data_IF_982816726751
#
_entry.id   IF_982816726751
#
_cell.length_a   1.000
_cell.length_b   1.000
_cell.length_c   1.000
_cell.angle_alpha   90.00
_cell.angle_beta   90.00
_cell.angle_gamma   90.00
#
_symmetry.space_group_name_H-M   'P 1'
#
loop_
_entity.id
_entity.type
_entity.pdbx_description
1 polymer ?
#
# COMPACT_ATOMS: atom_id res chain seq x y z
N UNK A 1 11.06 13.16 23.83
CA UNK A 1 12.44 14.41 22.38
C UNK A 1 12.86 12.74 22.15
N UNK A 2 13.05 11.55 22.25
CA UNK A 2 13.62 10.00 21.78
C UNK A 2 12.79 9.68 20.26
N UNK A 3 11.52 10.28 20.60
CA UNK A 3 10.40 10.01 19.65
C UNK A 3 10.25 10.49 18.32
N UNK A 4 10.31 11.83 18.23
CA UNK A 4 10.62 12.96 16.78
C UNK A 4 12.29 12.52 16.53
N UNK A 5 13.07 11.74 16.60
CA UNK A 5 14.37 11.30 16.29
C UNK A 5 13.88 10.14 15.32
N UNK A 6 13.38 9.24 15.85
CA UNK A 6 12.89 7.85 15.48
C UNK A 6 12.31 8.38 13.63
N UNK A 7 11.55 9.18 13.23
CA UNK A 7 10.55 9.38 12.16
C UNK A 7 11.44 10.06 11.07
N UNK A 8 12.06 11.16 11.90
CA UNK A 8 12.93 12.05 11.23
C UNK A 8 14.79 11.17 10.21
N UNK A 9 14.93 10.44 10.98
CA UNK A 9 15.73 9.12 11.01
C UNK A 9 15.87 8.44 9.53
N UNK A 10 14.31 7.44 10.31
CA UNK A 10 14.12 6.33 9.33
C UNK A 10 13.49 6.49 8.15
N UNK A 11 12.91 8.10 7.65
CA UNK A 11 12.45 8.00 6.60
C UNK A 11 12.71 7.85 5.42
N UNK A 12 14.20 8.28 5.48
CA UNK A 12 15.25 7.85 4.02
C UNK A 12 15.98 6.49 4.23
N UNK A 13 15.86 6.00 5.13
CA UNK A 13 16.06 4.39 5.20
C UNK A 13 14.48 3.77 4.38
N UNK A 14 13.17 3.86 5.09
CA UNK A 14 11.95 3.50 4.48
C UNK A 14 12.48 3.81 2.95
N UNK A 15 12.94 4.85 2.62
CA UNK A 15 12.72 4.97 0.94
C UNK A 15 13.74 4.05 0.12
N UNK A 16 15.12 4.41 1.02
CA UNK A 16 15.93 2.83 0.47
C UNK A 16 15.83 1.57 0.21
N UNK A 17 14.73 1.28 1.18
CA UNK A 17 13.91 0.26 1.22
C UNK A 17 13.11 -0.34 0.20
N UNK A 18 12.41 1.06 -0.35
CA UNK A 18 11.23 0.59 -1.50
C UNK A 18 11.70 1.07 -2.79
N UNK A 19 13.13 2.02 -2.93
CA UNK A 19 14.09 1.93 -4.00
C UNK A 19 14.89 0.92 -4.30
N UNK A 20 15.12 -0.66 -3.08
CA UNK A 20 15.72 -1.19 -3.61
C UNK A 20 14.71 -2.45 -4.26
N UNK A 21 13.53 -2.19 -3.54
CA UNK A 21 12.95 -3.73 -4.46
C UNK A 21 12.35 -3.10 -6.17
N UNK A 22 12.26 -1.81 -5.66
CA UNK A 22 11.03 -1.06 -7.00
C UNK A 22 12.80 -1.25 -8.07
N UNK A 23 14.00 -0.98 -7.77
CA UNK A 23 14.72 -1.53 -8.81
C UNK A 23 14.83 -2.66 -9.35
N UNK A 24 14.85 -3.98 -8.67
CA UNK A 24 14.97 -5.27 -8.84
C UNK A 24 13.92 -5.82 -9.41
N UNK A 25 12.58 -5.83 -9.25
CA UNK A 25 11.44 -5.56 -10.09
C UNK A 25 11.25 -4.99 -11.18
N UNK A 26 11.68 -3.89 -11.55
CA UNK A 26 11.56 -3.32 -12.64
C UNK A 26 12.75 -3.45 -13.58
N UNK A 27 13.36 -4.13 -13.33
CA UNK A 27 14.41 -5.22 -14.10
C UNK A 27 13.51 -6.46 -14.57
N UNK A 28 12.66 -7.28 -14.42
CA UNK A 28 11.55 -7.92 -14.68
C UNK A 28 10.84 -7.71 -15.22
N UNK A 29 10.18 -6.47 -15.02
CA UNK A 29 9.37 -6.24 -15.88
C UNK A 29 9.12 -6.36 -17.58
N UNK A 30 7.91 -6.70 -18.02
CA UNK A 30 7.23 -7.44 -18.95
C UNK A 30 7.99 -8.68 -19.48
N UNK A 31 8.66 -9.23 -18.31
CA UNK A 31 9.25 -11.05 -18.77
C UNK A 31 8.25 -11.61 -18.31
N UNK A 32 6.79 -11.31 -18.08
CA UNK A 32 5.71 -12.30 -18.00
C UNK A 32 5.93 -13.73 -16.63
N UNK A 33 7.30 -13.34 -16.05
CA UNK A 33 7.23 -14.17 -15.13
C UNK A 33 6.66 -13.33 -13.29
N UNK A 34 5.99 -13.41 -13.09
CA UNK A 34 4.94 -12.85 -11.91
C UNK A 34 6.21 -13.69 -10.43
N UNK A 35 6.11 -14.93 -10.42
CA UNK A 35 6.84 -15.19 -9.15
C UNK A 35 8.74 -14.87 -9.07
N UNK A 36 8.95 -14.66 -10.08
CA UNK A 36 10.17 -14.26 -10.67
C UNK A 36 10.54 -12.72 -9.95
N UNK A 37 9.41 -12.16 -10.31
CA UNK A 37 9.04 -10.44 -10.12
C UNK A 37 8.95 -10.18 -8.62
N UNK A 38 7.91 -11.09 -8.22
CA UNK A 38 7.65 -10.75 -6.78
C UNK A 38 8.97 -11.49 -5.88
N UNK A 39 10.02 -12.35 -6.10
CA UNK A 39 10.95 -12.51 -5.59
C UNK A 39 12.27 -11.93 -5.38
N UNK A 40 12.41 -11.40 -6.70
CA UNK A 40 13.52 -10.13 -6.55
C UNK A 40 13.14 -9.53 -5.68
N UNK A 41 11.56 -8.94 -5.50
CA UNK A 41 11.57 -7.64 -5.29
C UNK A 41 11.60 -7.58 -3.48
N UNK A 42 11.04 -8.64 -3.03
CA UNK A 42 11.12 -9.77 -1.55
C UNK A 42 12.80 -9.41 -0.91
N UNK A 43 13.14 -10.02 -1.70
CA UNK A 43 14.92 -10.29 -1.41
C UNK A 43 15.63 -8.75 -0.83
N UNK A 44 15.13 -8.14 -2.45
CA UNK A 44 16.19 -6.64 -1.92
C UNK A 44 15.29 -6.36 -1.49
N UNK A 45 14.24 -5.86 -0.91
CA UNK A 45 13.46 -5.23 0.32
C UNK A 45 13.85 -5.61 1.61
N UNK A 46 14.01 -7.15 1.71
CA UNK A 46 14.46 -7.25 2.93
C UNK A 46 15.96 -7.45 3.15
N UNK A 47 16.89 -7.28 2.54
CA UNK A 47 17.84 -7.23 2.61
C UNK A 47 18.35 -6.05 2.35
N UNK A 48 17.71 -4.91 2.26
CA UNK A 48 17.83 -3.38 2.69
C UNK A 48 17.89 -2.90 4.10
N UNK A 49 16.24 -3.75 4.71
CA UNK A 49 15.30 -3.23 5.90
C UNK A 49 16.31 -3.98 6.93
N UNK A 50 17.26 -5.01 6.66
CA UNK A 50 18.18 -5.35 7.75
C UNK A 50 19.42 -4.37 8.52
N UNK A 51 20.11 -3.63 7.04
CA UNK A 51 20.52 -2.53 7.70
C UNK A 51 19.65 -0.70 8.46
N UNK A 52 18.50 -1.02 8.42
CA UNK A 52 17.97 0.02 9.55
C UNK A 52 17.87 -0.12 10.71
N UNK A 53 18.03 1.18 11.19
CA UNK A 53 18.21 0.73 12.58
C UNK A 53 17.36 1.03 13.49
N UNK A 54 16.65 -0.35 13.20
CA UNK A 54 15.37 -0.22 14.02
C UNK A 54 15.22 -1.72 15.01
N UNK A 55 14.20 -1.96 15.47
CA UNK A 55 13.69 -3.23 15.74
C UNK A 55 12.50 -3.47 15.29
N UNK A 56 12.62 -3.85 13.93
CA UNK A 56 11.14 -3.82 12.90
C UNK A 56 10.38 -5.46 13.13
N UNK A 57 8.78 -5.54 13.38
CA UNK A 57 8.57 -6.48 13.28
C UNK A 57 7.36 -6.59 12.25
N UNK A 58 7.31 -7.42 11.02
CA UNK A 58 6.34 -7.72 9.97
C UNK A 58 4.85 -7.79 10.78
N UNK A 59 3.71 -6.83 10.23
CA UNK A 59 2.45 -7.56 10.69
C UNK A 59 1.72 -7.17 9.61
N UNK A 60 2.25 -7.24 8.47
CA UNK A 60 1.74 -7.28 7.05
C UNK A 60 2.77 -7.40 5.96
N UNK A 61 2.80 -8.92 5.30
CA UNK A 61 4.20 -9.19 4.46
C UNK A 61 3.38 -10.20 3.23
N UNK A 62 4.17 -10.77 3.07
CA UNK A 62 3.67 -11.91 2.13
C UNK A 62 3.45 -13.24 2.40
N UNK A 63 2.81 -13.50 3.52
CA UNK A 63 1.91 -14.67 3.80
C UNK A 63 2.22 -15.19 5.55
N UNK A 64 1.92 -16.35 5.54
CA UNK A 64 1.95 -16.77 7.30
C UNK A 64 3.85 -17.14 6.71
N UNK A 65 4.21 -17.52 8.01
CA UNK A 65 6.00 -18.25 8.24
C UNK A 65 5.79 -19.18 7.44
N UNK A 66 5.01 -20.40 7.40
CA UNK A 66 5.34 -21.36 7.03
C UNK A 66 5.19 -21.18 5.39
N UNK A 67 4.49 -20.17 4.34
CA UNK A 67 4.10 -20.22 3.33
C UNK A 67 5.47 -19.22 2.55
N UNK A 68 5.79 -17.92 3.17
CA UNK A 68 6.80 -17.46 2.98
C UNK A 68 8.16 -17.24 3.28
N UNK A 69 9.10 -17.51 2.61
CA UNK A 69 10.42 -17.76 3.56
C UNK A 69 11.15 -16.46 4.19
N UNK A 70 10.55 -15.40 3.35
CA UNK A 70 11.16 -14.10 3.69
C UNK A 70 9.58 -13.02 4.14
N UNK A 71 9.64 -11.92 5.19
CA UNK A 71 9.16 -10.87 4.98
C UNK A 71 7.53 -11.45 5.15
N UNK A 72 7.83 -12.75 5.98
CA UNK A 72 6.52 -13.48 6.90
C UNK A 72 6.15 -12.44 8.09
N UNK A 73 4.66 -13.02 8.43
CA UNK A 73 3.65 -12.43 9.58
C UNK A 73 4.67 -12.58 10.57
N UNK A 74 5.43 -11.46 11.80
CA UNK A 74 6.45 -11.69 12.98
C UNK A 74 7.43 -11.70 12.54
N UNK A 75 8.13 -11.46 11.25
CA UNK A 75 9.32 -11.92 11.25
C UNK A 75 9.99 -10.03 12.13
N UNK A 76 11.22 -10.29 12.59
CA UNK A 76 11.81 -9.59 13.06
C UNK A 76 13.10 -8.89 12.41
N UNK A 77 13.14 -8.03 11.86
CA UNK A 77 14.07 -7.31 11.19
C UNK A 77 14.75 -5.51 11.56
N UNK A 78 15.85 -5.73 10.83
CA UNK A 78 16.37 -4.79 10.62
C UNK A 78 17.54 -4.22 12.11
N UNK A 79 18.45 -3.73 12.47
CA UNK A 79 19.32 -3.59 13.06
C UNK A 79 20.29 -4.45 13.00
N UNK A 80 20.67 -5.57 11.82
CA UNK A 80 21.25 -6.49 11.85
C UNK A 80 22.87 -6.23 11.73
N UNK A 81 23.22 -5.01 11.15
CA UNK A 81 24.50 -5.10 11.07
C UNK A 81 25.22 -3.87 12.01
N UNK A 82 24.30 -4.06 13.02
CA UNK A 82 25.21 -2.99 14.40
C UNK A 82 24.95 -4.17 15.58
N UNK A 83 25.50 -4.18 16.56
CA UNK A 83 26.18 -5.11 17.37
C UNK A 83 24.58 -4.99 18.88
N UNK A 84 24.84 -5.88 19.19
CA UNK A 84 23.31 -6.11 20.28
C UNK A 84 23.01 -4.98 20.98
N UNK A 85 24.11 -4.86 21.99
CA UNK A 85 24.05 -3.84 22.56
C UNK A 85 23.16 -1.79 22.20
N UNK A 86 23.78 -1.87 21.02
CA UNK A 86 23.06 -1.01 19.81
C UNK A 86 21.38 -0.96 19.28
N UNK A 87 21.67 -2.50 19.50
CA UNK A 87 20.21 -2.47 19.09
C UNK A 87 19.45 -2.36 19.96
N UNK A 88 19.31 -2.42 21.31
CA UNK A 88 18.59 -2.01 22.42
C UNK A 88 17.91 -0.73 22.56
N UNK A 89 18.99 0.20 21.66
CA UNK A 89 18.27 1.88 21.94
C UNK A 89 17.94 1.81 21.05
N UNK A 90 17.23 1.07 19.74
CA UNK A 90 16.99 1.09 18.53
C UNK A 90 15.01 1.23 18.76
N UNK A 91 13.88 1.83 17.99
CA UNK A 91 13.22 2.01 18.13
C UNK A 91 12.38 0.70 17.60
N UNK A 92 11.39 0.47 18.05
CA UNK A 92 10.23 -0.94 17.71
C UNK A 92 9.32 0.03 17.02
N UNK A 93 9.51 -0.67 15.90
CA UNK A 93 7.73 -0.54 14.74
C UNK A 93 7.63 -1.32 14.60
N UNK A 94 6.16 -1.20 14.29
CA UNK A 94 5.41 -2.68 13.19
C UNK A 94 5.58 -1.77 12.08
N UNK A 95 5.73 -3.54 10.58
CA UNK A 95 6.24 -2.88 9.06
C UNK A 95 4.73 -3.81 8.59
N UNK A 96 4.29 -2.85 7.87
CA UNK A 96 3.68 -3.59 6.61
C UNK A 96 3.95 -3.15 5.15
N UNK A 97 4.03 -4.00 4.36
CA UNK A 97 4.49 -4.00 3.07
C UNK A 97 3.96 -4.30 2.41
N UNK A 98 4.39 -4.00 0.91
CA UNK A 98 4.34 -5.35 -0.27
C UNK A 98 4.81 -4.79 -1.68
N UNK A 99 6.35 -5.56 -1.44
CA UNK A 99 7.38 -5.09 -2.16
C UNK A 99 7.38 -5.22 -3.62
N UNK A 100 6.07 -6.05 -3.92
CA UNK A 100 5.80 -5.70 -5.85
C UNK A 100 4.00 -5.48 -5.74
N UNK A 101 3.63 -4.26 -5.23
CA UNK A 101 2.24 -4.03 -5.64
C UNK A 101 1.51 -3.85 -7.05
N UNK A 102 0.90 -4.77 -7.32
CA UNK A 102 0.87 -5.25 -8.87
C UNK A 102 1.32 -5.39 -9.51
N UNK A 103 2.35 -7.17 -9.26
CA UNK A 103 2.85 -7.85 -9.20
C UNK A 103 2.50 -8.39 -10.99
N UNK A 104 1.53 -8.55 -11.27
CA UNK A 104 0.57 -8.23 -12.58
C UNK A 104 0.87 -7.37 -13.70
N UNK A 105 0.80 -6.44 -12.69
CA UNK A 105 1.38 -4.80 -13.76
C UNK A 105 3.03 -4.98 -14.56
N UNK A 106 3.65 -5.55 -13.31
CA UNK A 106 5.05 -5.57 -13.52
C UNK A 106 5.67 -6.51 -14.33
N UNK A 107 4.77 -7.67 -14.28
CA UNK A 107 4.87 -8.86 -15.27
C UNK A 107 4.62 -8.72 -16.50
N UNK A 108 3.65 -7.77 -16.79
CA UNK A 108 3.26 -7.38 -17.93
C UNK A 108 3.67 -5.82 -18.78
N UNK A 109 4.99 -5.43 -18.15
CA UNK A 109 4.74 -4.03 -18.25
C UNK A 109 4.08 -2.95 -18.26
N UNK A 110 3.06 -3.24 -17.69
CA UNK A 110 1.79 -2.66 -17.42
C UNK A 110 1.95 -1.23 -16.46
N UNK A 111 1.12 -0.20 -16.53
CA UNK A 111 1.48 0.79 -15.64
C UNK A 111 0.95 0.68 -14.08
N UNK A 112 1.81 1.50 -13.27
CA UNK A 112 1.22 1.61 -12.54
C UNK A 112 1.84 0.21 -10.73
N UNK A 113 2.34 -0.01 -11.23
CA UNK A 113 3.10 -1.26 -10.21
C UNK A 113 3.75 -0.11 -9.26
N UNK A 114 4.12 -0.61 -8.33
CA UNK A 114 5.21 0.08 -7.15
C UNK A 114 5.35 -0.43 -5.67
N UNK A 115 6.40 -0.54 -5.38
CA UNK A 115 6.74 -1.14 -4.24
C UNK A 115 6.70 -0.19 -2.89
N UNK A 116 6.07 -0.63 -1.70
CA UNK A 116 5.41 0.10 -0.88
C UNK A 116 6.09 -0.67 0.37
N UNK A 117 6.01 0.34 1.45
CA UNK A 117 6.02 0.33 2.73
C UNK A 117 5.46 0.85 3.73
N UNK A 118 4.78 0.64 5.15
CA UNK A 118 3.94 1.36 6.06
C UNK A 118 4.54 1.38 7.00
N UNK A 119 5.21 1.98 8.09
CA UNK A 119 5.98 1.70 9.22
C UNK A 119 5.28 2.74 10.38
N UNK A 120 4.76 2.24 11.94
CA UNK A 120 4.01 2.90 12.84
C UNK A 120 4.80 1.99 13.81
N UNK A 121 4.87 3.45 15.27
CA UNK A 121 4.97 2.72 16.52
C UNK A 121 4.43 1.15 16.55
N UNK A 122 4.71 0.17 17.34
CA UNK A 122 4.35 -0.96 17.91
C UNK A 122 2.83 -0.87 18.24
N UNK A 123 1.53 -1.84 17.80
CA UNK A 123 0.13 -1.73 17.88
C UNK A 123 -0.06 -0.80 16.77
N UNK A 124 0.82 0.22 16.30
CA UNK A 124 0.17 1.19 15.29
C UNK A 124 -0.31 0.79 13.84
N UNK A 125 -0.64 -0.11 13.62
CA UNK A 125 -1.61 -1.16 12.35
C UNK A 125 -2.26 -2.22 12.60
N UNK A 126 -2.52 -2.40 12.05
CA UNK A 126 -3.83 -3.06 12.33
C UNK A 126 -3.07 -4.64 12.19
N UNK A 127 -3.27 -5.94 12.40
CA UNK A 127 -2.38 -7.17 11.78
C UNK A 127 -3.77 -7.90 10.96
N UNK A 128 -3.85 -7.49 9.92
CA UNK A 128 -4.82 -7.91 9.54
C UNK A 128 -4.41 -9.68 8.53
N UNK A 129 -5.45 -10.68 8.58
CA UNK A 129 -5.05 -11.54 7.35
C UNK A 129 -5.23 -11.65 6.23
N UNK A 130 -4.40 -12.59 5.46
CA UNK A 130 -4.84 -12.58 3.74
C UNK A 130 -6.06 -13.17 3.90
N UNK A 131 -6.68 -12.33 3.89
CA UNK A 131 -8.33 -11.96 3.43
C UNK A 131 -9.02 -10.99 2.42
N UNK A 132 -10.60 -10.85 2.32
CA UNK A 132 -10.58 -9.66 1.65
C UNK A 132 -11.84 -8.56 2.10
N UNK A 133 -11.39 -7.30 1.80
CA UNK A 133 -11.73 -5.84 2.44
C UNK A 133 -12.74 -5.12 1.05
N UNK A 134 -14.13 -5.39 1.63
CA UNK A 134 -14.73 -4.03 0.78
C UNK A 134 -14.48 -2.92 1.31
N UNK A 135 -13.32 -1.82 0.48
CA UNK A 135 -13.22 -0.51 0.66
C UNK A 135 -13.78 0.86 -0.21
N UNK A 136 -14.51 1.63 0.46
CA UNK A 136 -13.83 3.00 -0.05
C UNK A 136 -13.25 4.29 0.37
N UNK A 137 -12.49 4.67 -0.74
CA UNK A 137 -11.16 5.82 -0.31
C UNK A 137 -11.60 6.39 -0.85
N UNK A 138 -11.34 8.02 -0.29
CA UNK A 138 -11.42 9.46 -0.83
C UNK A 138 -10.11 9.97 -0.06
N UNK A 139 -10.18 11.50 -0.69
CA UNK A 139 -8.93 12.27 -0.58
C UNK A 139 -9.34 12.82 0.86
N UNK A 140 -8.92 13.64 1.28
CA UNK A 140 -9.33 14.56 2.52
C UNK A 140 -10.30 15.65 2.63
N UNK A 141 -10.83 16.21 1.22
CA UNK A 141 -11.85 17.01 0.67
C UNK A 141 -13.10 16.09 0.51
N UNK A 142 -13.19 15.34 0.98
CA UNK A 142 -14.41 14.07 1.18
C UNK A 142 -14.25 13.12 2.25
N UNK A 143 -13.52 13.70 3.51
CA UNK A 143 -13.39 12.79 4.30
C UNK A 143 -14.74 13.15 5.57
N UNK A 144 -15.45 12.20 5.82
CA UNK A 144 -16.32 12.30 6.91
C UNK A 144 -17.95 12.38 5.45
N UNK A 145 -17.91 12.37 4.64
CA UNK A 145 -18.72 12.22 3.68
C UNK A 145 -19.28 11.33 2.92
N UNK A 146 -18.82 10.09 3.17
CA UNK A 146 -18.86 8.81 2.63
C UNK A 146 -19.17 7.73 3.54
N UNK A 147 -19.69 6.70 3.19
CA UNK A 147 -20.53 5.57 3.66
C UNK A 147 -20.92 4.42 3.41
N UNK A 148 -20.06 3.58 3.64
CA UNK A 148 -19.67 2.28 2.85
C UNK A 148 -20.94 1.34 2.25
N UNK A 149 -21.93 1.39 3.31
CA UNK A 149 -23.19 0.61 3.42
C UNK A 149 -24.47 1.57 2.89
N UNK A 150 -24.28 2.68 1.90
CA UNK A 150 -25.19 3.52 1.39
C UNK A 150 -25.06 3.22 0.10
N UNK A 151 -26.22 3.63 -0.95
CA UNK A 151 -25.85 3.38 -2.11
C UNK A 151 -24.93 4.21 -2.72
N UNK A 152 -23.69 3.20 -3.98
CA UNK A 152 -23.28 3.93 -4.20
C UNK A 152 -23.56 5.44 -5.03
N UNK A 153 -24.35 5.91 -5.47
CA UNK A 153 -25.05 6.99 -5.88
C UNK A 153 -25.15 8.33 -5.07
N UNK A 154 -25.34 7.51 -3.78
CA UNK A 154 -25.41 8.77 -2.70
C UNK A 154 -23.86 9.22 -2.26
N UNK A 155 -23.30 8.34 -2.51
CA UNK A 155 -21.91 8.43 -2.06
C UNK A 155 -21.04 9.35 -3.27
N UNK A 156 -21.49 9.03 -4.49
CA UNK A 156 -21.22 10.11 -5.59
C UNK A 156 -20.95 11.29 -5.32
N UNK A 157 -22.85 11.40 -5.02
CA UNK A 157 -23.05 12.78 -4.98
C UNK A 157 -22.65 13.70 -3.97
N UNK A 158 -22.14 12.57 -2.60
CA UNK A 158 -21.76 13.69 -1.64
C UNK A 158 -20.26 13.65 -1.81
N UNK A 159 -19.24 12.86 -2.70
CA UNK A 159 -18.23 13.56 -2.86
C UNK A 159 -18.07 14.60 -4.24
N UNK A 160 -19.35 14.67 -4.98
CA UNK A 160 -19.28 15.91 -5.82
C UNK A 160 -19.62 16.91 -5.16
N UNK A 161 -20.50 16.83 -4.28
CA UNK A 161 -20.89 18.07 -3.05
C UNK A 161 -19.84 18.70 -2.99
N UNK A 162 -18.96 17.52 -2.22
CA UNK A 162 -17.67 18.39 -1.25
C UNK A 162 -16.65 18.98 -1.76
N UNK A 163 -16.21 18.44 -3.56
CA UNK A 163 -15.69 18.72 -4.28
C UNK A 163 -16.05 19.90 -5.30
N UNK A 164 -16.95 20.72 -5.24
CA UNK A 164 -18.00 21.72 -5.91
C UNK A 164 -18.08 21.19 -7.26
N UNK A 165 -18.31 19.82 -7.75
CA UNK A 165 -18.46 19.54 -8.82
C UNK A 165 -19.48 18.71 -9.36
N UNK A 166 -19.97 18.24 -10.53
CA UNK A 166 -20.80 17.35 -11.27
C UNK A 166 -20.18 16.09 -10.81
N UNK A 167 -21.53 15.07 -10.66
CA UNK A 167 -20.81 13.79 -10.49
C UNK A 167 -20.36 12.93 -11.95
N UNK A 168 -20.91 14.14 -12.67
CA UNK A 168 -20.16 13.35 -14.24
C UNK A 168 -18.61 13.99 -14.51
N UNK A 169 -18.10 14.75 -13.18
CA UNK A 169 -16.77 15.51 -13.27
C UNK A 169 -16.23 14.23 -12.73
N UNK A 170 -16.79 13.30 -11.99
CA UNK A 170 -15.99 11.98 -10.95
C UNK A 170 -15.39 11.26 -11.72
N UNK A 171 -14.11 10.73 -11.21
CA UNK A 171 -13.52 9.39 -11.78
C UNK A 171 -13.49 8.64 -10.27
N UNK A 172 -14.24 7.35 -10.28
CA UNK A 172 -13.59 6.50 -9.72
C UNK A 172 -13.00 5.41 -10.10
N UNK A 173 -11.78 4.62 -9.54
CA UNK A 173 -11.10 3.59 -9.94
C UNK A 173 -11.72 2.22 -9.13
N UNK A 174 -11.52 1.26 -9.97
CA UNK A 174 -12.25 -0.11 -9.12
C UNK A 174 -11.38 -0.98 -9.94
N UNK A 175 -11.12 -2.25 -9.46
CA UNK A 175 -10.97 -3.38 -9.66
C UNK A 175 -11.44 -4.12 -10.84
N UNK A 176 -10.91 -4.67 -11.98
CA UNK A 176 -11.68 -5.31 -13.03
C UNK A 176 -11.77 -6.67 -12.62
N UNK A 177 -12.96 -7.23 -12.02
CA UNK A 177 -13.20 -8.19 -11.41
C UNK A 177 -14.59 -8.55 -11.55
N UNK A 178 -15.26 -9.81 -12.01
CA UNK A 178 -16.57 -10.73 -11.78
C UNK A 178 -17.11 -10.42 -10.46
N UNK A 179 -16.49 -10.13 -9.53
CA UNK A 179 -17.61 -9.62 -8.64
C UNK A 179 -17.59 -8.39 -8.24
N UNK A 180 -17.43 -7.41 -8.83
CA UNK A 180 -17.74 -5.51 -9.03
C UNK A 180 -18.16 -5.32 -10.33
N UNK A 181 -19.15 -6.41 -11.08
CA UNK A 181 -20.10 -6.28 -11.91
C UNK A 181 -21.05 -5.53 -11.85
N UNK A 182 -21.69 -5.39 -10.65
CA UNK A 182 -23.00 -4.48 -9.84
C UNK A 182 -22.13 -3.02 -9.88
N UNK A 183 -21.25 -3.35 -8.88
CA UNK A 183 -20.58 -1.87 -8.57
C UNK A 183 -20.27 -1.19 -9.56
N UNK A 184 -19.79 -1.83 -10.78
CA UNK A 184 -19.19 -0.82 -12.00
C UNK A 184 -20.33 -0.34 -12.73
N UNK A 185 -21.82 -1.13 -12.97
CA UNK A 185 -23.33 -0.43 -13.62
C UNK A 185 -23.56 0.33 -12.70
N UNK A 186 -23.77 0.15 -11.36
CA UNK A 186 -24.39 1.62 -10.21
C UNK A 186 -23.50 2.88 -10.31
N UNK A 187 -22.01 2.76 -10.61
CA UNK A 187 -21.42 3.79 -10.75
C UNK A 187 -21.56 4.03 -12.28
N UNK A 188 -21.73 3.94 -13.68
CA UNK A 188 -21.93 4.07 -14.66
C UNK A 188 -23.30 4.79 -14.80
N UNK A 189 -24.42 4.11 -13.77
CA UNK A 189 -25.78 4.72 -14.26
C UNK A 189 -25.54 5.79 -13.82
N UNK A 190 -24.72 6.48 -12.38
CA UNK A 190 -24.88 7.72 -11.66
C UNK A 190 -24.57 8.92 -13.06
N UNK A 191 -23.54 8.55 -14.14
CA UNK A 191 -23.07 9.47 -15.34
C UNK A 191 -21.62 9.41 -14.84
N UNK A 192 -21.24 9.16 -13.48
CA UNK A 192 -19.48 8.95 -12.94
C UNK A 192 -18.71 8.05 -14.20
N UNK A 193 -17.52 9.01 -14.16
CA UNK A 193 -16.18 7.89 -14.92
C UNK A 193 -15.97 7.12 -14.42
N UNK A 194 -15.30 6.13 -14.84
CA UNK A 194 -15.00 4.69 -14.01
C UNK A 194 -13.60 4.51 -14.75
N UNK A 195 -12.63 4.28 -14.16
CA UNK A 195 -11.32 4.10 -14.47
C UNK A 195 -11.06 2.28 -13.88
N UNK A 196 -10.98 1.16 -14.77
CA UNK A 196 -10.79 -0.47 -14.43
C UNK A 196 -9.63 -1.00 -14.26
N UNK A 197 -9.19 -0.88 -13.04
CA UNK A 197 -7.53 -1.60 -13.32
C UNK A 197 -8.07 -3.04 -13.48
N UNK A 198 -6.72 -4.07 -13.46
CA UNK A 198 -6.73 -5.10 -13.51
C UNK A 198 -5.80 -5.54 -12.22
N UNK A 199 -4.89 -4.84 -11.55
CA UNK A 199 -4.48 -4.70 -10.16
C UNK A 199 -3.90 -3.29 -9.54
N UNK A 200 -3.47 -3.56 -8.25
CA UNK A 200 -2.92 -2.49 -7.50
C UNK A 200 -4.03 -1.56 -6.80
N UNK A 201 -5.08 -2.03 -6.27
CA UNK A 201 -5.75 -0.96 -5.76
C UNK A 201 -5.54 -0.45 -4.82
N UNK A 202 -4.22 -0.35 -3.77
CA UNK A 202 -3.43 0.71 -3.09
C UNK A 202 -2.97 1.36 -3.26
N UNK A 203 -2.21 1.04 -4.73
CA UNK A 203 -1.70 2.72 -5.32
C UNK A 203 -2.82 3.67 -6.08
N UNK A 204 -3.97 3.23 -6.45
CA UNK A 204 -5.46 3.74 -6.68
C UNK A 204 -6.18 4.49 -5.64
N UNK A 205 -6.18 3.65 -4.13
CA UNK A 205 -6.61 4.49 -3.16
C UNK A 205 -5.50 5.76 -2.57
N UNK A 206 -4.02 5.42 -2.59
CA UNK A 206 -3.12 6.25 -2.29
C UNK A 206 -3.98 7.58 -4.03
N UNK A 207 -3.71 7.35 -5.42
CA UNK A 207 -4.24 8.35 -6.05
C UNK A 207 -5.44 9.16 -5.50
N UNK A 208 -6.43 8.62 -5.23
CA UNK A 208 -7.91 9.25 -4.93
C UNK A 208 -7.67 10.13 -3.77
N UNK A 209 -6.54 10.27 -3.38
CA UNK A 209 -6.25 11.22 -2.19
C UNK A 209 -5.18 12.46 -2.28
N UNK A 210 -4.41 12.49 -3.74
CA UNK A 210 -3.68 12.73 -4.29
C UNK A 210 -4.45 13.99 -5.15
N UNK A 211 -4.20 15.51 -4.73
CA UNK A 211 -4.66 16.12 -6.08
C UNK A 211 -3.94 15.72 -7.41
N UNK A 212 -4.70 16.17 -8.40
CA UNK A 212 -3.81 16.28 -9.64
C UNK A 212 -3.82 14.76 -10.79
N UNK A 213 -4.04 14.06 -9.76
CA UNK A 213 -4.34 12.54 -10.18
C UNK A 213 -5.73 12.36 -11.17
N UNK A 214 -6.50 13.32 -11.17
CA UNK A 214 -7.82 13.29 -11.90
C UNK A 214 -8.76 11.85 -11.19
N UNK A 215 -8.29 11.24 -9.91
CA UNK A 215 -9.00 10.18 -9.07
C UNK A 215 -9.80 10.48 -8.05
N UNK A 216 -10.90 10.09 -7.77
CA UNK A 216 -11.49 11.30 -6.52
C UNK A 216 -12.59 9.63 -5.76
N UNK A 217 -11.85 9.39 -5.84
CA UNK A 217 -12.66 7.41 -4.98
C UNK A 217 -12.10 6.47 -5.66
N UNK A 218 -11.64 5.48 -4.77
CA UNK A 218 -11.47 3.33 -5.23
C UNK A 218 -12.26 3.19 -4.31
N UNK A 219 -13.34 2.46 -4.93
CA UNK A 219 -14.45 1.76 -4.51
C UNK A 219 -13.85 0.01 -4.98
N UNK A 220 -14.75 -0.93 -3.93
CA UNK A 220 -14.71 -2.49 -4.48
C UNK A 220 -13.81 -2.89 -3.09
N UNK A 221 -14.43 -4.89 -3.25
CA UNK A 221 -13.71 -5.49 -2.35
C UNK A 221 -11.80 -5.77 -3.48
N UNK A 222 -10.98 -5.68 -2.62
CA UNK A 222 -9.74 -6.24 -2.60
C UNK A 222 -8.77 -6.60 -1.07
N UNK A 223 -7.48 -7.23 -1.11
CA UNK A 223 -7.36 -7.29 -0.04
C UNK A 223 -6.72 -6.80 1.33
N UNK A 224 -7.18 -7.68 2.49
CA UNK A 224 -7.03 -6.59 3.56
C UNK A 224 -5.97 -6.22 4.13
N UNK A 225 -5.06 -6.67 3.55
CA UNK A 225 -3.48 -6.48 4.07
C UNK A 225 -3.46 -5.01 3.17
N UNK A 226 -3.60 -4.81 1.96
CA UNK A 226 -3.49 -3.46 1.13
C UNK A 226 -4.66 -2.43 1.72
N UNK A 227 -5.51 -3.04 2.41
CA UNK A 227 -6.69 -2.19 3.33
C UNK A 227 -5.98 -1.23 4.28
N UNK A 228 -5.37 -1.52 4.84
CA UNK A 228 -4.25 -1.55 5.77
C UNK A 228 -3.22 -0.68 5.89
N UNK A 229 -2.48 -0.97 4.66
CA UNK A 229 -1.10 0.04 3.65
C UNK A 229 -1.97 1.16 3.53
N UNK A 230 -2.95 1.14 2.58
CA UNK A 230 -3.54 2.17 1.78
C UNK A 230 -4.33 3.21 3.50
N UNK A 231 -4.85 2.30 4.76
CA UNK A 231 -5.27 3.01 6.11
C UNK A 231 -4.02 4.65 6.33
N UNK A 232 -2.53 3.31 6.38
CA UNK A 232 -1.82 4.12 6.73
C UNK A 232 -1.12 5.19 5.70
N UNK A 233 -1.22 5.23 4.83
CA UNK A 233 -1.34 6.46 3.48
C UNK A 233 -2.15 7.33 3.74
N UNK A 234 -3.49 7.14 4.31
CA UNK A 234 -4.44 8.20 4.61
C UNK A 234 -3.93 8.70 5.54
N UNK A 235 -3.94 8.22 6.63
CA UNK A 235 -3.38 8.76 7.85
C UNK A 235 -1.98 10.35 7.79
N UNK A 236 -1.54 9.72 6.71
CA UNK A 236 -0.53 10.88 5.99
C UNK A 236 -1.28 12.06 5.29
N UNK A 237 -2.05 11.38 4.44
CA UNK A 237 -2.63 12.32 3.53
C UNK A 237 -4.03 13.17 3.73
N UNK A 238 -4.08 13.09 5.27
CA UNK A 238 -5.36 13.48 5.90
C UNK A 238 -6.75 12.73 5.22
N UNK A 239 -6.68 11.91 4.60
CA UNK A 239 -7.83 11.21 3.49
C UNK A 239 -8.25 10.04 4.72
N UNK A 240 -9.39 9.50 4.04
CA UNK A 240 -10.51 8.40 4.47
C UNK A 240 -10.47 7.31 4.02
N UNK A 241 -10.23 5.88 4.59
CA UNK A 241 -10.73 5.06 3.88
C UNK A 241 -12.02 3.95 5.10
N UNK A 242 -13.20 4.36 4.05
CA UNK A 242 -14.17 3.10 5.76
C UNK A 242 -13.99 1.41 4.47
N UNK A 243 -13.73 0.55 4.85
CA UNK A 243 -13.44 -0.84 4.52
C UNK A 243 -14.60 -1.71 5.97
N UNK A 244 -15.02 -2.81 5.48
CA UNK A 244 -15.51 -4.22 6.06
C UNK A 244 -15.38 -5.17 5.51
N UNK A 245 -14.92 -6.38 6.10
CA UNK A 245 -14.23 -7.59 5.80
C UNK A 245 -14.95 -8.76 5.08
N UNK A 246 -15.09 -8.91 4.30
CA UNK A 246 -15.77 -10.09 3.46
C UNK A 246 -15.72 -11.14 3.55
N UNK A 247 -16.26 -11.82 4.25
CA UNK A 247 -16.67 -13.56 4.65
C UNK A 247 -17.08 -13.68 3.53
N UNK A 248 -18.13 -13.50 2.47
CA UNK A 248 -18.77 -14.53 1.79
C UNK A 248 -18.12 -15.00 0.44
N UNK A 249 -17.97 -16.32 0.31
CA UNK A 249 -17.17 -16.61 -0.66
C UNK A 249 -18.00 -16.29 -2.47
N UNK A 250 -19.26 -16.16 -1.92
CA UNK A 250 -20.15 -16.04 -3.87
C UNK A 250 -20.00 -14.86 -4.15
N UNK A 251 -19.45 -13.55 -3.00
CA UNK A 251 -19.29 -12.42 -3.41
C UNK A 251 -17.77 -12.19 -4.01
N UNK A 252 -16.97 -12.97 -3.22
CA UNK A 252 -15.78 -13.03 -4.00
C UNK A 252 -15.70 -13.62 -5.48
N UNK A 253 -16.69 -14.33 -6.18
CA UNK A 253 -16.16 -14.82 -7.24
C UNK A 253 -14.96 -15.67 -7.53
N UNK A 254 -14.14 -16.19 -6.19
CA UNK A 254 -13.28 -17.12 -5.96
C UNK A 254 -13.42 -18.59 -5.99
N UNK A 255 -12.70 -19.28 -6.89
CA UNK A 255 -12.62 -20.57 -6.16
C UNK A 255 -12.90 -20.88 -4.49
N UNK A 256 -13.27 -21.62 -4.04
CA UNK A 256 -13.81 -21.48 -2.70
C UNK A 256 -12.53 -22.63 -2.37
N UNK A 257 -12.25 -23.45 -2.88
CA UNK A 257 -10.63 -24.32 -2.15
C UNK A 257 -9.51 -23.17 -2.23
N UNK A 258 -9.66 -22.20 -2.84
CA UNK A 258 -8.46 -21.15 -2.37
C UNK A 258 -8.76 -19.86 -1.39
N UNK A 259 -10.12 -20.00 -0.45
CA UNK A 259 -10.13 -19.64 0.56
C UNK A 259 -10.47 -20.45 1.62
N UNK A 260 -10.11 -20.10 3.22
CA UNK A 260 -10.07 -20.83 4.56
C UNK A 260 -11.52 -20.91 4.80
N UNK A 261 -12.75 -21.82 5.45
CA UNK A 261 -13.68 -21.50 6.05
C UNK A 261 -13.53 -20.33 6.73
N UNK A 262 -14.93 -19.73 6.29
CA UNK A 262 -15.36 -18.62 7.35
C UNK A 262 -15.11 -18.81 8.80
N UNK A 263 -15.47 -20.06 9.35
CA UNK A 263 -15.29 -20.29 10.54
C UNK A 263 -13.70 -20.37 11.07
N UNK A 264 -12.53 -20.86 10.10
CA UNK A 264 -11.60 -20.89 10.21
C UNK A 264 -11.02 -19.74 10.53
N UNK A 265 -11.28 -18.79 9.69
CA UNK A 265 -11.30 -17.37 9.01
C UNK A 265 -11.34 -16.50 10.32
N UNK A 266 -13.16 -16.87 11.42
CA UNK A 266 -13.10 -15.75 12.64
C UNK A 266 -12.32 -16.65 13.62
N UNK A 267 -11.69 -17.42 13.72
CA UNK A 267 -10.79 -18.04 14.82
C UNK A 267 -9.77 -17.08 14.46
N UNK A 268 -8.97 -17.27 13.37
CA UNK A 268 -8.04 -16.14 13.33
C UNK A 268 -7.52 -15.53 13.88
N UNK A 269 -9.15 -14.59 13.03
CA UNK A 269 -9.67 -13.04 13.36
C UNK A 269 -9.29 -13.02 14.91
N UNK A 270 -10.00 -13.78 15.90
CA UNK A 270 -9.48 -13.42 17.33
C UNK A 270 -8.41 -13.53 17.70
N UNK A 271 -7.58 -14.79 17.32
CA UNK A 271 -5.97 -14.54 17.73
C UNK A 271 -5.36 -13.27 17.31
N UNK A 272 -5.63 -12.58 16.18
CA UNK A 272 -5.11 -11.25 15.59
C UNK A 272 -5.96 -10.05 16.48
N UNK A 273 -6.63 -10.34 17.35
CA UNK A 273 -7.16 -9.49 18.31
C UNK A 273 -8.48 -8.56 16.94
N UNK A 274 -9.16 -9.14 16.70
CA UNK A 274 -10.32 -8.50 15.71
C UNK A 274 -11.69 -9.28 16.45
N UNK A 275 -11.92 -8.40 17.30
CA UNK A 275 -13.27 -8.85 17.85
C UNK A 275 -14.28 -9.05 17.37
N UNK A 276 -14.59 -7.69 16.11
CA UNK A 276 -15.91 -7.90 16.03
C UNK A 276 -15.51 -7.82 14.20
N UNK A 277 -15.90 -8.81 13.43
CA UNK A 277 -15.89 -9.12 12.29
C UNK A 277 -16.39 -8.30 11.06
N UNK A 278 -17.49 -8.20 11.83
CA UNK A 278 -18.74 -7.17 11.08
C UNK A 278 -18.67 -5.48 11.12
N UNK A 279 -17.37 -5.24 11.70
CA UNK A 279 -17.46 -3.84 12.08
C UNK A 279 -16.71 -3.19 11.06
N UNK A 280 -17.50 -2.09 10.24
CA UNK A 280 -16.81 -0.79 9.67
C UNK A 280 -15.75 -0.38 9.87
N UNK A 281 -14.92 -0.52 9.42
CA UNK A 281 -13.08 -0.07 10.14
C UNK A 281 -13.11 1.19 9.55
N UNK A 282 -12.61 2.30 10.41
CA UNK A 282 -12.09 3.27 9.76
C UNK A 282 -10.66 3.60 9.45
N UNK A 283 -9.99 4.50 9.02
CA UNK A 283 -8.59 4.70 8.83
C UNK A 283 -8.23 4.87 10.32
N UNK A 284 -8.62 4.95 11.53
CA UNK A 284 -8.48 4.72 12.85
C UNK A 284 -7.76 3.51 13.39
N UNK A 285 -8.85 2.94 13.26
CA UNK A 285 -9.19 1.43 13.48
C UNK A 285 -7.91 0.44 12.07
N UNK A 286 -7.90 0.98 11.28
CA UNK A 286 -6.88 0.32 10.54
C UNK A 286 -5.32 0.86 10.34
N UNK A 287 -4.95 1.90 10.72
CA UNK A 287 -3.74 2.51 11.82
C UNK A 287 -3.84 3.12 12.04
N UNK A 288 -4.08 2.80 13.64
CA UNK A 288 -4.22 3.71 14.94
C UNK A 288 -2.91 4.22 15.39
N UNK A 289 -1.55 3.88 14.82
CA UNK A 289 -0.66 4.71 14.87
C UNK A 289 -0.88 6.68 15.01
N UNK A 290 -0.05 7.08 15.73
CA UNK A 290 0.28 8.27 15.78
C UNK A 290 1.57 8.74 14.66
N UNK A 291 2.39 7.93 14.90
CA UNK A 291 3.58 8.00 14.27
C UNK A 291 3.82 7.19 13.29
N UNK A 292 3.34 7.32 11.98
CA UNK A 292 3.17 6.79 10.96
C UNK A 292 4.32 7.25 9.92
N UNK A 293 5.18 6.15 8.79
CA UNK A 293 5.92 6.73 7.68
C UNK A 293 5.43 5.94 6.94
N UNK A 294 4.83 6.54 5.76
CA UNK A 294 4.60 5.88 4.77
C UNK A 294 5.74 5.47 3.23
N UNK A 295 6.01 5.06 2.42
CA UNK A 295 7.30 4.88 1.59
C UNK A 295 7.00 4.52 0.69
N UNK A 296 6.65 4.94 -0.50
CA UNK A 296 6.21 3.92 -1.74
C UNK A 296 7.19 4.55 -3.07
N UNK A 297 7.94 3.49 -4.16
CA UNK A 297 8.67 4.11 -4.86
C UNK A 297 7.84 3.24 -6.17
N UNK A 298 8.14 3.76 -7.66
CA UNK A 298 7.37 3.75 -8.42
C UNK A 298 8.50 2.54 -9.14
N UNK A 299 7.88 1.47 -9.68
CA UNK A 299 8.06 0.07 -10.63
C UNK A 299 7.78 0.54 -11.69
N UNK A 300 6.76 0.49 -12.75
CA UNK A 300 6.43 1.23 -13.74
C UNK A 300 5.93 2.79 -13.75
N UNK A 301 5.86 2.92 -14.97
CA UNK A 301 5.19 4.33 -14.92
C UNK A 301 3.64 3.94 -14.21
N UNK A 302 3.24 5.10 -13.11
CA UNK A 302 2.11 5.65 -12.86
C UNK A 302 1.47 6.88 -12.83
N UNK A 303 0.02 6.91 -12.40
CA UNK A 303 -0.64 8.47 -12.12
C UNK A 303 0.28 9.04 -10.74
N UNK A 304 0.52 8.30 -9.48
CA UNK A 304 1.18 8.82 -8.85
C UNK A 304 2.99 9.19 -8.75
N UNK A 305 3.18 8.05 -9.66
CA UNK A 305 4.72 7.92 -9.67
C UNK A 305 5.40 7.40 -10.89
N UNK A 306 6.84 7.72 -11.10
CA UNK A 306 7.20 7.49 -12.31
C UNK A 306 7.95 5.95 -12.06
N UNK A 307 8.16 5.42 -13.04
CA UNK A 307 8.70 3.92 -13.06
C UNK A 307 10.20 3.94 -12.85
N UNK A 308 10.65 3.34 -13.11
CA UNK A 308 12.59 3.17 -12.43
C UNK A 308 13.14 3.39 -13.87
N UNK A 309 14.27 4.50 -14.30
CA UNK A 309 14.66 4.77 -15.52
C UNK A 309 16.19 3.97 -15.16
N UNK A 310 16.92 3.15 -16.10
CA UNK A 310 17.84 2.73 -15.98
C UNK A 310 18.40 3.56 -17.30
N UNK A 311 20.07 3.74 -17.30
CA UNK A 311 20.97 4.51 -18.22
C UNK A 311 22.44 4.10 -17.78
N UNK A 312 23.39 4.30 -18.68
CA UNK A 312 24.49 3.56 -18.95
C UNK A 312 25.45 3.90 -17.69
N UNK A 313 25.30 4.72 -16.74
CA UNK A 313 25.65 4.99 -15.66
C UNK A 313 25.31 5.55 -14.00
N UNK A 314 23.87 4.62 -14.50
CA UNK A 314 22.91 4.26 -13.28
C UNK A 314 21.55 4.35 -13.53
N UNK A 315 20.76 4.43 -12.24
CA UNK A 315 19.37 3.99 -12.15
C UNK A 315 18.85 5.69 -11.84
N UNK A 316 17.35 5.84 -12.26
CA UNK A 316 16.81 6.75 -11.72
C UNK A 316 15.51 6.26 -10.65
N UNK A 317 15.06 6.78 -9.52
CA UNK A 317 13.68 6.50 -8.99
C UNK A 317 13.01 7.00 -8.59
N UNK A 318 11.63 7.34 -8.52
CA UNK A 318 10.86 8.28 -7.99
C UNK A 318 9.72 8.02 -7.45
N UNK A 319 9.81 8.80 -6.04
CA UNK A 319 9.58 7.62 -4.76
C UNK A 319 8.68 9.12 -4.05
N UNK A 320 7.66 8.58 -2.80
CA UNK A 320 6.81 9.78 -1.89
C UNK A 320 7.45 9.32 -0.81
N UNK A 321 7.74 10.03 -0.05
CA UNK A 321 7.59 9.68 1.36
C UNK A 321 6.74 10.34 2.28
N UNK A 322 6.24 9.94 2.82
CA UNK A 322 4.88 10.78 3.57
C UNK A 322 5.42 10.55 5.73
N UNK A 323 4.89 11.16 6.47
CA UNK A 323 4.54 10.86 7.51
C UNK A 323 3.88 11.97 8.50
N UNK A 324 2.77 11.53 9.56
CA UNK A 324 2.20 11.91 10.16
C UNK A 324 2.69 13.20 11.60
N UNK A 325 3.66 12.65 11.73
CA UNK A 325 4.29 13.55 12.64
C UNK A 325 4.70 14.85 12.33
N UNK A 326 6.01 15.12 11.09
CA UNK A 326 6.16 16.17 10.44
C UNK A 326 4.93 17.09 10.02
N UNK A 327 4.03 15.89 9.19
CA UNK A 327 2.80 16.16 8.16
C UNK A 327 3.70 16.63 7.14
N UNK A 328 4.68 15.88 6.93
CA UNK A 328 5.27 16.31 5.52
C UNK A 328 5.06 15.26 3.98
N UNK A 329 4.52 15.65 2.74
CA UNK A 329 4.48 14.81 2.06
C UNK A 329 5.55 15.57 1.10
N UNK A 330 6.55 14.17 0.49
CA UNK A 330 7.98 14.75 -0.24
C UNK A 330 7.83 13.49 -1.46
N UNK A 331 8.11 14.28 -2.21
CA UNK A 331 8.36 13.42 -3.79
C UNK A 331 9.82 13.31 -4.01
N UNK A 332 10.64 12.41 -3.96
CA UNK A 332 12.06 12.29 -4.04
C UNK A 332 12.12 11.56 -5.32
N UNK A 333 13.20 12.21 -6.17
CA UNK A 333 13.91 11.92 -7.47
C UNK A 333 14.85 11.66 -7.30
N UNK A 334 15.68 10.28 -7.05
CA UNK A 334 17.05 10.07 -6.49
C UNK A 334 17.33 9.30 -8.04
N UNK A 335 18.95 9.62 -7.90
CA UNK A 335 19.66 9.26 -9.10
C UNK A 335 21.08 8.43 -8.38
N UNK A 336 21.24 6.93 -8.64
CA UNK A 336 21.81 6.28 -8.27
C UNK A 336 23.09 5.79 -9.24
N UNK A 337 24.10 6.15 -8.69
CA UNK A 337 25.12 6.57 -9.61
C UNK A 337 25.93 5.28 -9.66
N UNK A 338 26.52 4.41 -10.73
CA UNK A 338 26.92 3.18 -10.78
C UNK A 338 28.20 3.78 -11.57
N UNK A 339 29.14 3.47 -10.64
CA UNK A 339 31.15 3.20 -11.23
C UNK A 339 31.41 4.16 -10.38
N UNK A 340 32.61 4.52 -10.86
CA UNK A 340 33.91 5.28 -9.74
C UNK A 340 33.77 6.67 -9.78
N UNK A 341 34.89 7.34 -8.92
CA UNK A 341 34.31 9.09 -9.15
C UNK A 341 34.20 9.56 -10.28
N UNK A 342 34.45 8.95 -11.64
CA UNK A 342 34.67 9.66 -12.81
C UNK A 342 33.22 9.08 -13.47
N UNK A 343 32.15 8.83 -12.85
CA UNK A 343 30.62 8.23 -13.40
C UNK A 343 30.27 9.69 -13.84
N UNK A 344 30.15 10.10 -15.25
CA UNK A 344 29.13 11.04 -15.74
C UNK A 344 27.87 10.98 -15.64
N UNK A 345 26.80 11.38 -14.25
CA UNK A 345 25.61 11.93 -13.99
C UNK A 345 25.51 12.78 -15.48
N UNK A 346 24.47 12.18 -16.36
CA UNK A 346 23.18 13.08 -16.83
C UNK A 346 21.73 12.85 -16.59
N UNK A 347 21.07 14.07 -16.35
CA UNK A 347 19.84 14.38 -15.55
C UNK A 347 18.98 14.54 -16.92
#
# INVERSE_FOLDING_TARGET
MKDIKAERELSLDFLRVTEAAAIESARTMGQGDRKHSDHVAVEAMREVMDTVPMRGRIVIGEGERDEAPMLYIGEELGGRIFSDEARLEFPEVDIAVDPLEGTNLCALGANNAIAVLAAAERGGLLNAPDIYMDKIVVGPSCRGSVDIEAPVADNLKNIARRLGRDVDDLTVMCLDRGRHKQLIADVRATGARIRLISDGDLSAGISAAVAGTNIHALMGIGGAPEGVITAAAMKCLNGEILAKLVFDHDKLGVDKSKIPPPEEVKERLKDMGISDPNKIYDTNDLAPGKKIIFAATGVTDGALLRGVRFFGAGKRTHSVVMTTDTRNIRFVDTVHVEGGPDAVIRF
#
